data_IF_544154476840
#
_entry.id   IF_544154476840
#
_cell.length_a   1.000
_cell.length_b   1.000
_cell.length_c   1.000
_cell.angle_alpha   90.00
_cell.angle_beta   90.00
_cell.angle_gamma   90.00
#
_symmetry.space_group_name_H-M   'P 1'
#
loop_
_entity.id
_entity.type
_entity.pdbx_description
1 polymer ?
#
# COMPACT_ATOMS: atom_id res chain seq x y z
N UNK A 1 1.96 19.87 -17.76
CA UNK A 1 1.80 19.03 -18.77
C UNK A 1 2.99 18.03 -17.73
N UNK A 2 4.20 18.58 -17.79
CA UNK A 2 5.81 17.94 -17.51
C UNK A 2 5.27 17.39 -15.75
N UNK A 3 4.66 18.49 -14.65
CA UNK A 3 4.69 18.10 -13.88
C UNK A 3 3.13 16.89 -13.64
N UNK A 4 2.32 16.87 -14.45
CA UNK A 4 1.22 15.83 -14.51
C UNK A 4 1.84 14.51 -14.26
N UNK A 5 3.05 14.44 -15.35
CA UNK A 5 3.66 12.88 -15.68
C UNK A 5 4.59 12.92 -14.23
N UNK A 6 5.27 13.67 -13.69
CA UNK A 6 6.04 13.63 -12.65
C UNK A 6 5.46 13.39 -11.28
N UNK A 7 4.11 13.34 -10.94
CA UNK A 7 3.26 13.07 -9.87
C UNK A 7 3.17 11.66 -10.59
N UNK A 8 2.75 10.98 -11.29
CA UNK A 8 1.89 9.83 -12.12
C UNK A 8 3.07 8.83 -11.94
N UNK A 9 4.28 8.91 -12.89
CA UNK A 9 5.49 8.45 -12.10
C UNK A 9 6.45 8.19 -10.93
N UNK A 10 5.90 9.20 -10.32
CA UNK A 10 6.34 9.13 -8.50
C UNK A 10 5.62 8.05 -8.03
N UNK A 11 3.95 8.46 -7.95
CA UNK A 11 3.18 7.29 -7.94
C UNK A 11 3.20 5.87 -7.95
N UNK A 12 3.56 5.90 -9.48
CA UNK A 12 3.56 4.64 -10.34
C UNK A 12 5.15 3.76 -9.17
N UNK A 13 6.01 4.63 -9.16
CA UNK A 13 7.66 3.95 -8.53
C UNK A 13 7.24 3.94 -7.53
N UNK A 14 6.39 4.17 -6.66
CA UNK A 14 6.23 3.87 -5.25
C UNK A 14 5.25 3.04 -5.62
N UNK A 15 4.10 2.01 -5.87
CA UNK A 15 3.28 1.54 -5.89
C UNK A 15 4.39 -0.16 -6.37
N UNK A 16 5.14 0.16 -7.79
CA UNK A 16 6.22 -0.62 -7.71
C UNK A 16 7.00 -1.47 -7.17
N UNK A 17 7.31 -0.33 -6.71
CA UNK A 17 8.65 -0.68 -5.26
C UNK A 17 8.08 -1.15 -4.05
N UNK A 18 6.34 -1.35 -3.57
CA UNK A 18 5.90 -1.85 -2.44
C UNK A 18 5.27 -2.83 -3.38
N UNK A 19 5.12 -3.54 -4.34
CA UNK A 19 4.94 -4.50 -4.87
C UNK A 19 6.15 -5.51 -4.94
N UNK A 20 7.19 -5.46 -5.23
CA UNK A 20 8.19 -5.68 -5.23
C UNK A 20 9.34 -6.15 -4.01
N UNK A 21 8.45 -5.08 -3.38
CA UNK A 21 9.00 -5.41 -1.75
C UNK A 21 8.16 -6.60 -1.21
N UNK A 22 7.17 -6.28 -1.14
CA UNK A 22 5.78 -7.19 -0.92
C UNK A 22 6.16 -8.90 -1.08
N UNK A 23 6.96 -8.82 -2.41
CA UNK A 23 6.62 -10.37 -3.46
C UNK A 23 8.49 -10.73 -2.84
N UNK A 24 9.59 -9.62 -2.66
CA UNK A 24 10.71 -10.10 -2.38
C UNK A 24 10.56 -10.83 -1.01
N UNK A 25 9.40 -10.33 0.21
CA UNK A 25 9.11 -10.90 1.28
C UNK A 25 8.80 -12.11 1.34
N UNK A 26 7.76 -12.75 0.20
CA UNK A 26 6.86 -13.78 0.02
C UNK A 26 8.07 -14.58 -0.56
N UNK A 27 8.54 -14.73 -1.24
CA UNK A 27 9.29 -15.07 -1.83
C UNK A 27 10.83 -16.14 -2.25
N UNK A 28 11.68 -15.04 -1.42
CA UNK A 28 13.17 -14.80 -1.15
C UNK A 28 13.32 -15.16 0.35
N UNK A 29 12.12 -14.60 1.49
CA UNK A 29 12.36 -14.26 2.67
C UNK A 29 11.32 -15.22 3.20
N UNK A 30 10.37 -16.16 2.40
CA UNK A 30 9.75 -16.77 2.61
C UNK A 30 8.43 -16.51 4.30
N UNK A 31 8.75 -15.28 4.00
CA UNK A 31 7.59 -14.71 5.06
C UNK A 31 6.33 -15.03 4.66
N UNK A 32 5.37 -16.03 5.53
CA UNK A 32 4.27 -16.40 5.12
C UNK A 32 3.25 -15.01 5.50
N UNK A 33 1.94 -14.49 4.77
CA UNK A 33 1.38 -13.47 4.68
C UNK A 33 0.43 -13.84 5.85
N UNK A 34 -0.01 -13.07 6.57
CA UNK A 34 -1.49 -12.93 6.88
C UNK A 34 -2.55 -12.63 6.41
N UNK A 35 -3.66 -12.43 6.59
CA UNK A 35 -4.93 -12.52 6.20
C UNK A 35 -4.83 -10.64 6.32
N UNK A 36 -4.46 -9.88 6.82
CA UNK A 36 -4.91 -8.66 6.79
C UNK A 36 -3.28 -8.19 5.60
N UNK A 37 -2.35 -8.67 5.78
CA UNK A 37 -1.00 -8.52 4.81
C UNK A 37 -2.21 -8.88 3.17
N UNK A 38 -2.82 -10.06 3.24
CA UNK A 38 -3.46 -9.89 1.69
C UNK A 38 -4.47 -8.73 1.63
N UNK A 39 -5.05 -8.37 2.51
CA UNK A 39 -6.38 -7.39 1.68
C UNK A 39 -5.33 -6.11 1.84
N UNK A 40 -3.90 -5.52 1.85
CA UNK A 40 -3.33 -4.78 1.41
C UNK A 40 -2.96 -5.21 0.65
N UNK A 41 -2.26 -6.83 -0.02
CA UNK A 41 -2.37 -7.09 -1.36
C UNK A 41 -3.04 -6.41 -2.30
N UNK A 42 -4.08 -7.04 -1.69
CA UNK A 42 -5.32 -6.53 -3.31
C UNK A 42 -5.38 -5.42 -3.46
N UNK A 43 -5.40 -4.38 -2.47
CA UNK A 43 -5.25 -2.99 -2.77
C UNK A 43 -4.25 -2.68 -3.34
N UNK A 44 -2.74 -2.96 -3.11
CA UNK A 44 -1.84 -2.79 -3.75
C UNK A 44 -1.26 -2.89 -4.77
N UNK A 45 -1.52 -4.18 -5.44
CA UNK A 45 -1.05 -4.78 -6.72
C UNK A 45 -1.77 -4.28 -8.07
N UNK A 46 -3.12 -3.91 -7.81
CA UNK A 46 -3.88 -3.61 -9.04
C UNK A 46 -3.56 -1.88 -9.48
N UNK A 47 -2.93 -1.14 -8.79
CA UNK A 47 -2.63 0.08 -8.37
C UNK A 47 -1.06 0.29 -9.51
N UNK A 48 0.04 -0.90 -9.24
CA UNK A 48 0.80 -0.32 -10.03
C UNK A 48 0.52 -0.85 -11.67
N UNK A 49 -1.11 -1.43 -11.72
CA UNK A 49 -1.03 -1.30 -13.42
C UNK A 49 -1.97 -0.07 -13.58
N UNK A 50 -3.22 -0.42 -13.20
CA UNK A 50 -3.53 1.34 -13.38
C UNK A 50 -2.93 2.49 -13.42
N UNK A 51 -1.67 2.77 -12.56
CA UNK A 51 -1.04 3.53 -12.59
C UNK A 51 0.04 3.75 -13.54
N UNK A 52 0.28 2.56 -14.01
CA UNK A 52 1.22 2.30 -15.34
C UNK A 52 0.80 2.81 -16.26
N UNK A 53 -0.55 2.17 -16.73
CA UNK A 53 -1.33 2.56 -17.77
C UNK A 53 -1.23 4.57 -17.64
N UNK A 54 -2.07 4.61 -16.94
CA UNK A 54 -2.34 6.00 -16.67
C UNK A 54 -0.74 7.01 -16.74
N UNK A 55 -0.06 6.63 -16.81
CA UNK A 55 1.02 7.13 -16.83
C UNK A 55 1.75 7.16 -18.05
N UNK A 56 1.94 6.16 -18.63
CA UNK A 56 1.84 6.08 -20.71
C UNK A 56 1.20 6.95 -21.39
N UNK A 57 -0.07 6.39 -20.97
CA UNK A 57 -1.12 7.76 -21.76
C UNK A 57 -1.27 8.97 -21.00
N UNK A 58 -0.67 9.47 -19.74
CA UNK A 58 -0.98 10.65 -19.56
C UNK A 58 -1.87 11.42 -18.75
N UNK A 59 -3.10 10.01 -18.21
CA UNK A 59 -4.67 9.86 -18.29
C UNK A 59 -4.89 10.50 -16.50
N UNK A 60 -4.73 11.52 -16.15
CA UNK A 60 -4.79 12.44 -14.81
C UNK A 60 -6.47 12.12 -14.59
N UNK A 61 -7.56 11.50 -15.19
CA UNK A 61 -8.70 10.98 -14.23
C UNK A 61 -8.80 9.30 -13.79
N UNK A 62 -7.09 9.27 -13.62
CA UNK A 62 -7.21 7.71 -12.76
C UNK A 62 -7.32 8.16 -11.26
N UNK A 63 -7.10 8.94 -10.90
CA UNK A 63 -7.26 9.56 -9.61
C UNK A 63 -8.28 9.13 -9.10
N UNK A 64 -9.38 9.19 -9.73
CA UNK A 64 -10.87 8.89 -9.23
C UNK A 64 -10.99 7.58 -8.46
N UNK A 65 -10.41 6.65 -9.33
CA UNK A 65 -10.34 5.10 -8.77
C UNK A 65 -9.03 4.53 -8.11
N UNK A 66 -8.09 5.31 -8.35
CA UNK A 66 -6.93 5.34 -7.44
C UNK A 66 -6.88 6.05 -5.61
N UNK A 67 -7.26 6.86 -5.38
CA UNK A 67 -7.36 7.56 -4.47
C UNK A 67 -8.14 6.89 -3.54
N UNK A 68 -9.48 6.10 -3.60
CA UNK A 68 -10.21 5.64 -2.92
C UNK A 68 -9.03 4.28 -2.36
N UNK A 69 -9.25 3.54 -3.39
CA UNK A 69 -8.69 2.34 -2.94
C UNK A 69 -6.88 2.33 -2.03
N UNK A 70 -6.51 3.64 -2.39
CA UNK A 70 -5.26 4.26 -1.76
C UNK A 70 -5.35 4.20 -0.21
N UNK A 71 -6.49 5.24 -0.26
CA UNK A 71 -7.54 5.39 1.20
C UNK A 71 -7.44 4.03 1.94
N UNK A 72 -8.48 3.20 1.69
CA UNK A 72 -8.63 2.38 1.90
C UNK A 72 -7.67 1.20 2.51
N UNK A 73 -6.56 1.02 1.80
CA UNK A 73 -5.21 0.28 2.17
C UNK A 73 -4.42 1.07 3.00
N UNK A 74 -4.13 2.41 3.48
CA UNK A 74 -3.77 3.14 4.03
C UNK A 74 -4.73 2.57 5.41
N UNK A 75 -5.69 2.57 5.34
CA UNK A 75 -6.83 2.56 7.06
C UNK A 75 -6.51 1.25 7.69
N UNK A 76 -6.31 -0.25 6.25
CA UNK A 76 -5.94 -1.75 6.53
C UNK A 76 -4.53 -1.62 7.46
N UNK A 77 -3.75 -1.17 6.86
CA UNK A 77 -2.81 -0.65 6.84
C UNK A 77 -2.00 -0.03 8.95
N UNK A 78 -2.68 0.88 8.92
CA UNK A 78 -2.98 1.83 9.91
C UNK A 78 -3.75 0.36 11.46
N UNK A 79 -4.40 -0.26 10.47
CA UNK A 79 -5.01 -1.08 11.65
C UNK A 79 -3.93 -2.34 11.36
N UNK A 80 -3.28 -2.63 10.76
CA UNK A 80 -2.70 -3.83 10.96
C UNK A 80 -1.36 -3.41 11.91
N UNK A 81 -0.83 -2.45 11.91
CA UNK A 81 0.08 -1.57 12.35
C UNK A 81 -0.20 -1.59 14.38
N UNK A 82 -1.79 -1.00 14.22
CA UNK A 82 -1.85 -1.26 15.53
C UNK A 82 -2.13 -1.99 16.25
N UNK A 83 -2.26 -3.19 15.32
CA UNK A 83 -2.57 -4.56 16.40
C UNK A 83 -1.18 -4.71 16.30
N UNK A 84 -0.02 -4.56 15.79
CA UNK A 84 1.32 -5.35 16.00
C UNK A 84 2.03 -4.50 17.50
N UNK A 85 1.26 -2.94 17.32
CA UNK A 85 2.14 -1.77 18.42
C UNK A 85 0.90 -1.76 19.75
N UNK A 86 -0.09 -2.12 19.82
CA UNK A 86 -0.49 -1.93 21.26
C UNK A 86 -0.75 -3.03 21.39
N UNK A 87 -0.71 -3.24 22.79
CA UNK A 87 -0.79 -4.88 23.96
C UNK A 87 -2.72 -4.38 24.27
N UNK A 88 -3.30 -5.20 24.08
CA UNK A 88 -4.86 -5.37 24.01
C UNK A 88 -5.63 -5.54 22.83
N UNK A 89 -4.72 -4.60 21.68
CA UNK A 89 -5.50 -4.26 20.94
C UNK A 89 -5.83 -5.89 19.76
N UNK A 90 -7.13 -6.53 19.67
CA UNK A 90 -7.35 -7.78 19.18
C UNK A 90 -7.40 -7.57 17.97
N UNK A 91 -7.73 -6.39 17.48
CA UNK A 91 -8.51 -6.17 16.01
C UNK A 91 -9.64 -6.86 15.57
N UNK A 92 -9.87 -6.95 14.19
CA UNK A 92 -10.99 -7.71 14.33
C UNK A 92 -10.66 -9.03 13.52
N UNK A 93 -10.77 -9.79 14.32
CA UNK A 93 -10.27 -11.68 13.78
C UNK A 93 -11.43 -12.50 13.05
N UNK A 94 -11.65 -12.44 11.89
CA UNK A 94 -12.29 -13.28 11.21
C UNK A 94 -12.08 -14.64 11.21
N UNK A 95 -12.43 -15.53 11.47
CA UNK A 95 -12.32 -17.02 11.52
C UNK A 95 -10.74 -17.10 11.03
N UNK A 96 -9.87 -17.51 12.03
CA UNK A 96 -7.99 -17.79 11.68
C UNK A 96 -7.60 -19.14 10.90
N UNK A 97 -7.47 -18.82 10.08
CA UNK A 97 -6.53 -19.27 8.93
C UNK A 97 -5.57 -19.15 8.80
N UNK A 98 -4.38 -19.57 9.08
CA UNK A 98 -3.05 -19.43 9.57
C UNK A 98 -2.25 -18.98 10.22
N UNK A 99 -1.04 -17.92 10.06
CA UNK A 99 -0.09 -17.53 11.49
C UNK A 99 -1.06 -15.52 11.86
N UNK A 100 -0.78 -15.30 13.07
CA UNK A 100 -1.17 -14.43 14.05
C UNK A 100 -0.76 -13.27 13.16
N UNK A 101 -1.48 -12.15 12.36
CA UNK A 101 -1.23 -10.45 11.98
C UNK A 101 -0.09 -9.82 13.24
N UNK A 102 -0.52 -10.27 14.63
CA UNK A 102 0.36 -9.78 15.13
C UNK A 102 1.94 -10.20 15.53
N UNK A 103 1.91 -11.15 14.68
CA UNK A 103 3.41 -11.26 14.60
C UNK A 103 4.15 -10.55 13.72
N UNK A 104 5.59 -9.93 14.24
CA UNK A 104 6.49 -9.37 13.71
C UNK A 104 7.56 -9.72 12.85
N UNK A 105 7.59 -10.37 11.77
CA UNK A 105 8.97 -10.48 10.85
C UNK A 105 10.23 -9.74 10.71
N UNK A 106 9.43 -8.28 10.33
CA UNK A 106 10.62 -7.31 11.03
C UNK A 106 10.25 -6.43 11.85
N UNK A 107 10.77 -5.82 12.77
CA UNK A 107 11.21 -4.71 13.54
C UNK A 107 12.30 -3.99 13.65
N UNK A 108 12.35 -3.25 12.99
CA UNK A 108 13.65 -2.46 12.92
C UNK A 108 13.52 -1.16 13.44
N UNK A 109 14.51 -0.85 14.22
CA UNK A 109 14.44 -0.01 15.13
C UNK A 109 13.26 0.37 16.24
N UNK A 110 12.54 -0.76 16.52
CA UNK A 110 11.76 -1.14 17.41
C UNK A 110 10.51 -0.43 16.89
N UNK A 111 10.27 -0.35 15.30
CA UNK A 111 8.92 0.82 14.90
C UNK A 111 8.78 0.29 13.40
N UNK A 112 9.75 0.17 12.97
CA UNK A 112 9.60 -0.12 11.34
C UNK A 112 9.16 -1.93 11.15
N UNK A 113 7.98 -1.78 10.60
CA UNK A 113 7.28 -3.08 10.56
C UNK A 113 6.93 -3.53 9.11
N UNK A 114 6.86 -4.36 8.61
CA UNK A 114 6.10 -4.31 6.97
C UNK A 114 4.95 -3.43 6.88
N UNK A 115 3.69 -3.76 7.94
CA UNK A 115 2.43 -3.14 7.46
C UNK A 115 2.95 -1.19 7.76
N UNK A 116 3.59 -0.91 8.20
CA UNK A 116 4.43 0.67 8.29
C UNK A 116 4.84 0.86 7.16
N UNK A 117 5.86 -0.14 6.11
CA UNK A 117 6.41 0.47 4.81
C UNK A 117 5.13 0.14 4.14
N UNK A 118 4.12 -0.43 4.23
CA UNK A 118 2.83 -0.38 3.54
C UNK A 118 2.28 0.87 3.90
N UNK A 119 1.78 1.05 5.04
CA UNK A 119 1.34 2.60 5.26
C UNK A 119 2.01 3.69 4.76
N UNK A 120 3.32 3.25 4.54
CA UNK A 120 3.79 4.90 3.83
C UNK A 120 3.89 4.91 2.80
N UNK A 121 4.01 4.32 1.75
CA UNK A 121 3.74 3.52 0.98
C UNK A 121 2.12 4.27 0.23
N UNK A 122 1.15 3.87 0.74
CA UNK A 122 -0.19 4.33 0.35
C UNK A 122 -0.38 5.62 0.54
N UNK A 123 0.08 6.04 1.63
CA UNK A 123 0.06 8.01 1.90
C UNK A 123 1.39 8.54 1.11
N UNK A 124 1.93 8.19 0.44
CA UNK A 124 2.79 8.54 -0.73
C UNK A 124 1.80 8.54 -1.64
N UNK A 125 1.35 7.72 -2.37
CA UNK A 125 0.09 7.34 -3.48
C UNK A 125 -0.74 8.55 -3.00
N UNK A 126 -0.95 8.62 -2.17
CA UNK A 126 -2.39 9.27 -1.89
C UNK A 126 -1.84 11.03 -1.87
N UNK A 127 -0.15 11.14 -1.77
CA UNK A 127 -0.08 12.59 -1.53
C UNK A 127 -0.29 12.94 -2.92
N UNK A 128 0.91 11.74 -4.01
CA UNK A 128 1.12 12.49 -5.35
C UNK A 128 -0.32 12.50 -6.17
N UNK A 129 -1.43 11.79 -5.66
CA UNK A 129 -2.73 12.13 -6.31
C UNK A 129 -3.61 13.16 -5.62
N UNK A 130 -3.15 13.54 -4.69
CA UNK A 130 -3.80 15.09 -4.35
C UNK A 130 -3.06 16.17 -5.11
N UNK A 131 -1.73 16.14 -4.85
CA UNK A 131 -1.17 17.31 -6.37
C UNK A 131 -1.42 17.08 -7.60
N UNK A 132 -2.27 15.79 -8.14
CA UNK A 132 -2.53 15.59 -9.34
C UNK A 132 -3.07 16.46 -9.75
N UNK A 133 -3.54 17.84 -10.27
CA UNK A 133 -4.03 18.92 -10.56
C UNK A 133 -5.44 18.00 -11.87
N UNK A 134 -6.22 17.46 -11.54
CA UNK A 134 -7.33 17.44 -12.65
C UNK A 134 -7.81 18.59 -13.58
N UNK A 135 -7.28 18.44 -15.25
CA UNK A 135 -7.50 20.00 -15.98
C UNK A 135 -9.75 19.51 -15.50
N UNK A 136 -9.87 19.78 -14.58
CA UNK A 136 -11.11 20.00 -14.76
C UNK A 136 -11.59 20.44 -16.01
N UNK A 137 -12.56 19.79 -16.48
CA UNK A 137 -12.98 19.51 -17.90
C UNK A 137 -14.00 20.96 -18.02
#
# INVERSE_FOLDING_TARGET
>A
MKNKLLFLYGAWIVSLTATLGSLYFSEIRKFIPCELCWYQRIMMYPLVLILGIATFQGDARVKKYVLPMAVIGAGISLMHYMEQKIPGFNGIKPCVTGVPCSGQYINWFGFITIPFLALIAFILIIIFMCFLKGKDE
#
